data_IF_138506952007
#
_entry.id   IF_138506952007
#
_cell.length_a   1.000
_cell.length_b   1.000
_cell.length_c   1.000
_cell.angle_alpha   90.00
_cell.angle_beta   90.00
_cell.angle_gamma   90.00
#
_symmetry.space_group_name_H-M   'P 1'
#
loop_
_entity.id
_entity.type
_entity.pdbx_description
1 polymer ?
2 polymer ?
3 non-polymer ?
4 non-polymer ?
5 non-polymer ?
6 non-polymer ?
7 water ?
#
# COMPACT_ATOMS: atom_id res chain seq x y z
N UNK A 1 -18.70 14.01 9.43
CA UNK A 1 -18.12 12.87 8.72
C UNK A 1 -17.82 11.73 9.68
N UNK A 2 -18.41 10.56 9.41
CA UNK A 2 -18.17 9.37 10.22
C UNK A 2 -16.74 8.91 9.96
N UNK A 3 -15.86 9.03 10.96
CA UNK A 3 -14.44 8.80 10.75
C UNK A 3 -13.86 8.00 11.91
N UNK A 4 -12.76 7.31 11.62
CA UNK A 4 -11.96 6.63 12.63
C UNK A 4 -10.50 6.93 12.30
N UNK A 5 -9.84 7.71 13.13
CA UNK A 5 -8.50 8.23 12.84
C UNK A 5 -7.52 7.66 13.86
N UNK A 6 -6.57 6.88 13.39
CA UNK A 6 -5.56 6.27 14.24
C UNK A 6 -4.31 7.15 14.31
N UNK A 7 -3.42 6.80 15.24
CA UNK A 7 -2.21 7.56 15.46
C UNK A 7 -1.20 7.30 14.33
N UNK A 8 -0.01 7.88 14.47
CA UNK A 8 0.99 7.82 13.44
C UNK A 8 1.90 6.62 13.54
N UNK A 9 2.85 6.52 12.61
CA UNK A 9 3.77 5.38 12.60
C UNK A 9 4.67 5.36 13.83
N UNK A 10 5.18 4.17 14.13
CA UNK A 10 5.93 3.93 15.35
C UNK A 10 7.20 3.14 15.06
N UNK A 11 8.23 3.41 15.86
CA UNK A 11 9.44 2.59 15.92
C UNK A 11 9.62 2.23 17.39
N UNK A 12 9.65 0.93 17.68
CA UNK A 12 9.74 0.46 19.05
C UNK A 12 10.85 -0.57 19.17
N UNK A 13 11.71 -0.40 20.17
CA UNK A 13 12.77 -1.37 20.42
C UNK A 13 12.17 -2.72 20.81
N UNK A 14 12.83 -3.82 20.47
CA UNK A 14 12.32 -5.15 20.85
C UNK A 14 12.21 -5.28 22.37
N UNK A 15 11.01 -5.60 22.84
CA UNK A 15 10.72 -5.72 24.25
C UNK A 15 9.96 -4.56 24.84
N UNK A 16 9.77 -3.47 24.08
CA UNK A 16 9.07 -2.29 24.58
C UNK A 16 7.56 -2.47 24.35
N UNK A 17 6.81 -1.40 24.59
CA UNK A 17 5.36 -1.42 24.47
C UNK A 17 4.91 -0.28 23.55
N UNK A 18 3.91 -0.56 22.72
CA UNK A 18 3.29 0.44 21.86
C UNK A 18 1.82 0.52 22.21
N UNK A 19 1.26 1.73 22.15
CA UNK A 19 -0.16 1.96 22.43
C UNK A 19 -0.74 2.77 21.28
N UNK A 20 -1.53 2.12 20.43
CA UNK A 20 -2.10 2.75 19.25
C UNK A 20 -3.42 3.40 19.61
N UNK A 21 -3.61 4.63 19.16
CA UNK A 21 -4.84 5.38 19.38
C UNK A 21 -5.83 5.17 18.25
N UNK A 22 -7.09 5.47 18.52
CA UNK A 22 -8.16 5.29 17.53
C UNK A 22 -9.33 6.18 17.96
N UNK A 23 -9.32 7.43 17.51
CA UNK A 23 -10.33 8.40 17.88
C UNK A 23 -11.45 8.42 16.85
N UNK A 24 -12.68 8.60 17.31
CA UNK A 24 -13.87 8.54 16.48
C UNK A 24 -14.47 9.92 16.28
N UNK A 25 -15.25 10.05 15.20
CA UNK A 25 -15.92 11.30 14.87
C UNK A 25 -17.16 10.99 14.05
N UNK A 26 -18.24 11.73 14.31
CA UNK A 26 -19.43 11.62 13.50
C UNK A 26 -20.56 10.82 14.10
N UNK A 27 -20.23 9.71 14.73
CA UNK A 27 -21.22 8.79 15.30
C UNK A 27 -21.10 8.75 16.82
N UNK A 28 -22.10 8.14 17.45
CA UNK A 28 -22.07 7.94 18.90
C UNK A 28 -21.03 6.88 19.24
N UNK A 29 -19.92 7.31 19.83
CA UNK A 29 -18.82 6.38 20.11
C UNK A 29 -19.15 5.44 21.25
N UNK A 30 -19.94 5.89 22.23
CA UNK A 30 -20.25 5.04 23.38
C UNK A 30 -21.12 3.86 23.00
N UNK A 31 -21.92 3.99 21.95
CA UNK A 31 -22.80 2.92 21.49
C UNK A 31 -22.08 1.90 20.62
N UNK A 32 -20.82 2.14 20.25
CA UNK A 32 -20.16 1.39 19.20
C UNK A 32 -19.16 0.41 19.78
N UNK A 33 -19.21 -0.83 19.29
CA UNK A 33 -18.16 -1.80 19.59
C UNK A 33 -16.92 -1.48 18.77
N UNK A 34 -15.80 -2.13 19.12
CA UNK A 34 -14.55 -1.87 18.44
C UNK A 34 -13.70 -3.12 18.43
N UNK A 35 -13.29 -3.55 17.24
CA UNK A 35 -12.37 -4.67 17.08
C UNK A 35 -11.04 -4.17 16.52
N UNK A 36 -9.97 -4.90 16.84
CA UNK A 36 -8.62 -4.56 16.41
C UNK A 36 -8.08 -5.69 15.55
N UNK A 37 -7.52 -5.33 14.39
CA UNK A 37 -6.97 -6.29 13.44
C UNK A 37 -5.63 -5.75 12.94
N UNK A 38 -4.66 -6.65 12.75
CA UNK A 38 -3.37 -6.29 12.20
C UNK A 38 -3.12 -7.07 10.92
N UNK A 39 -2.13 -6.61 10.16
CA UNK A 39 -1.74 -7.28 8.91
C UNK A 39 -0.27 -7.01 8.66
N UNK A 40 0.54 -8.05 8.66
CA UNK A 40 1.95 -7.90 8.32
C UNK A 40 2.10 -7.67 6.81
N UNK A 41 3.23 -7.09 6.44
CA UNK A 41 3.50 -6.71 5.05
C UNK A 41 3.40 -7.92 4.12
N UNK A 42 2.36 -7.97 3.31
CA UNK A 42 2.18 -9.07 2.37
C UNK A 42 1.60 -10.33 2.97
N UNK A 43 0.81 -10.22 4.02
CA UNK A 43 0.17 -11.36 4.66
C UNK A 43 -1.34 -11.14 4.73
N UNK A 44 -2.01 -11.96 5.53
CA UNK A 44 -3.44 -11.87 5.71
C UNK A 44 -3.78 -11.10 6.97
N UNK A 45 -5.06 -10.79 7.13
CA UNK A 45 -5.52 -10.06 8.31
C UNK A 45 -5.54 -10.98 9.52
N UNK A 46 -5.14 -10.44 10.67
CA UNK A 46 -5.09 -11.20 11.91
C UNK A 46 -5.90 -10.48 12.97
N UNK A 47 -6.95 -11.14 13.47
CA UNK A 47 -7.80 -10.56 14.49
C UNK A 47 -7.08 -10.55 15.84
N UNK A 48 -7.13 -9.41 16.52
CA UNK A 48 -6.45 -9.27 17.81
C UNK A 48 -7.47 -9.40 18.93
N UNK A 49 -8.49 -8.55 18.90
CA UNK A 49 -9.53 -8.59 19.92
C UNK A 49 -10.59 -7.56 19.64
N UNK A 50 -11.59 -7.53 20.50
CA UNK A 50 -12.68 -6.58 20.39
C UNK A 50 -13.16 -6.20 21.78
N UNK A 51 -13.82 -5.05 21.86
CA UNK A 51 -14.33 -4.52 23.12
C UNK A 51 -15.79 -4.14 22.93
N UNK A 52 -16.60 -4.42 23.94
CA UNK A 52 -18.04 -4.17 23.88
C UNK A 52 -18.30 -2.69 24.15
N UNK A 53 -19.39 -2.12 23.65
CA UNK A 53 -19.68 -0.72 23.93
C UNK A 53 -20.11 -0.51 25.38
N UNK A 54 -19.82 0.68 25.90
CA UNK A 54 -20.24 1.05 27.24
C UNK A 54 -19.24 0.72 28.32
N UNK A 55 -18.87 -0.55 28.44
CA UNK A 55 -17.97 -1.02 29.48
C UNK A 55 -16.61 -1.35 28.90
N UNK A 56 -15.68 -1.71 29.77
CA UNK A 56 -14.36 -2.13 29.40
C UNK A 56 -14.22 -3.61 29.12
N UNK A 57 -15.32 -4.35 29.10
CA UNK A 57 -15.28 -5.79 28.83
C UNK A 57 -14.71 -6.06 27.45
N UNK A 58 -13.51 -6.64 27.40
CA UNK A 58 -12.83 -6.95 26.15
C UNK A 58 -12.65 -8.45 26.01
N UNK A 59 -12.37 -8.88 24.77
CA UNK A 59 -12.14 -10.28 24.46
C UNK A 59 -11.01 -10.37 23.44
N UNK A 60 -10.02 -11.20 23.72
CA UNK A 60 -8.83 -11.29 22.89
C UNK A 60 -8.67 -12.69 22.31
N UNK A 61 -7.89 -12.77 21.24
CA UNK A 61 -7.48 -14.08 20.74
C UNK A 61 -6.41 -14.66 21.65
N UNK A 62 -6.29 -15.99 21.63
CA UNK A 62 -5.34 -16.67 22.51
C UNK A 62 -3.90 -16.23 22.23
N UNK A 63 -3.61 -15.84 20.98
CA UNK A 63 -2.25 -15.46 20.63
C UNK A 63 -1.84 -14.15 21.30
N UNK A 64 -2.79 -13.23 21.46
CA UNK A 64 -2.51 -11.91 22.02
C UNK A 64 -3.08 -11.74 23.42
N UNK A 65 -3.57 -12.82 24.05
CA UNK A 65 -4.20 -12.71 25.36
C UNK A 65 -3.22 -12.18 26.41
N UNK A 66 -1.95 -12.58 26.33
CA UNK A 66 -1.03 -12.32 27.41
C UNK A 66 -0.45 -10.91 27.39
N UNK A 67 -0.38 -10.27 26.22
CA UNK A 67 0.35 -9.02 26.10
C UNK A 67 -0.40 -7.90 25.40
N UNK A 68 -1.66 -8.09 25.01
CA UNK A 68 -2.47 -7.05 24.39
C UNK A 68 -3.55 -6.62 25.36
N UNK A 69 -3.73 -5.31 25.51
CA UNK A 69 -4.77 -4.74 26.37
C UNK A 69 -5.54 -3.72 25.55
N UNK A 70 -6.82 -3.99 25.30
CA UNK A 70 -7.69 -3.10 24.53
C UNK A 70 -8.56 -2.33 25.52
N UNK A 71 -8.49 -1.00 25.44
CA UNK A 71 -9.23 -0.11 26.33
C UNK A 71 -10.01 0.89 25.49
N UNK A 72 -10.74 1.78 26.17
CA UNK A 72 -11.52 2.79 25.50
C UNK A 72 -11.84 3.91 26.49
N UNK A 73 -12.02 5.12 25.96
CA UNK A 73 -12.26 6.31 26.77
C UNK A 73 -13.46 7.03 26.18
N UNK A 74 -14.60 7.00 26.89
CA UNK A 74 -15.82 7.60 26.38
C UNK A 74 -15.75 9.12 26.43
N UNK A 75 -14.97 9.68 27.36
CA UNK A 75 -14.88 11.13 27.49
C UNK A 75 -14.18 11.75 26.29
N UNK A 76 -13.06 11.16 25.87
CA UNK A 76 -12.29 11.66 24.74
C UNK A 76 -12.62 10.94 23.44
N UNK A 77 -13.55 9.97 23.48
CA UNK A 77 -14.02 9.27 22.29
C UNK A 77 -12.87 8.58 21.55
N UNK A 78 -12.00 7.89 22.31
CA UNK A 78 -10.84 7.25 21.73
C UNK A 78 -10.66 5.86 22.33
N UNK A 79 -10.50 4.87 21.47
CA UNK A 79 -10.14 3.52 21.89
C UNK A 79 -8.66 3.29 21.69
N UNK A 80 -8.09 2.44 22.55
CA UNK A 80 -6.66 2.18 22.52
C UNK A 80 -6.40 0.67 22.46
N UNK A 81 -5.21 0.33 21.96
CA UNK A 81 -4.75 -1.05 21.93
C UNK A 81 -3.26 -1.04 22.26
N UNK A 82 -2.90 -1.57 23.42
CA UNK A 82 -1.53 -1.57 23.90
C UNK A 82 -0.95 -2.97 23.77
N UNK A 83 0.17 -3.09 23.05
CA UNK A 83 0.84 -4.36 22.82
C UNK A 83 2.21 -4.31 23.49
N UNK A 84 2.38 -5.09 24.55
CA UNK A 84 3.62 -5.16 25.29
C UNK A 84 4.47 -6.35 24.81
N UNK A 85 5.71 -6.38 25.28
CA UNK A 85 6.67 -7.42 24.91
C UNK A 85 6.80 -7.53 23.39
N UNK A 86 7.03 -6.38 22.76
CA UNK A 86 7.11 -6.32 21.30
C UNK A 86 8.31 -7.11 20.79
N UNK A 87 8.08 -7.89 19.73
CA UNK A 87 9.13 -8.65 19.06
C UNK A 87 9.06 -8.41 17.57
N UNK A 88 9.98 -9.05 16.83
CA UNK A 88 10.12 -8.77 15.40
C UNK A 88 8.86 -9.13 14.63
N UNK A 89 8.19 -10.23 15.03
CA UNK A 89 7.02 -10.69 14.30
C UNK A 89 5.81 -9.80 14.48
N UNK A 90 5.89 -8.77 15.33
CA UNK A 90 4.77 -7.88 15.54
C UNK A 90 4.71 -6.74 14.54
N UNK A 91 5.73 -6.56 13.70
CA UNK A 91 5.74 -5.52 12.70
C UNK A 91 4.59 -5.71 11.71
N UNK A 92 3.62 -4.80 11.74
CA UNK A 92 2.42 -4.92 10.92
C UNK A 92 1.70 -3.57 10.91
N UNK A 93 0.61 -3.52 10.15
CA UNK A 93 -0.29 -2.37 10.13
C UNK A 93 -1.52 -2.71 10.97
N UNK A 94 -1.72 -1.97 12.05
CA UNK A 94 -2.78 -2.25 13.00
C UNK A 94 -3.99 -1.36 12.71
N UNK A 95 -5.15 -1.98 12.55
CA UNK A 95 -6.38 -1.28 12.22
C UNK A 95 -7.37 -1.36 13.38
N UNK A 96 -8.26 -0.37 13.45
CA UNK A 96 -9.41 -0.40 14.34
C UNK A 96 -10.68 -0.25 13.51
N UNK A 97 -11.69 -1.06 13.85
CA UNK A 97 -12.95 -1.05 13.14
C UNK A 97 -14.09 -0.90 14.14
N UNK A 98 -15.20 -0.36 13.67
CA UNK A 98 -16.35 -0.10 14.53
C UNK A 98 -17.60 0.04 13.68
N UNK A 99 -18.75 -0.37 14.17
CA UNK A 99 -20.00 -0.02 13.50
C UNK A 99 -20.44 1.39 13.88
N UNK A 100 -21.03 2.08 12.91
CA UNK A 100 -21.54 3.42 13.17
C UNK A 100 -22.87 3.34 13.90
N UNK A 101 -23.11 4.30 14.77
CA UNK A 101 -24.29 4.29 15.63
C UNK A 101 -24.80 5.72 15.81
N UNK A 102 -26.10 5.84 16.01
CA UNK A 102 -26.64 7.07 16.57
C UNK A 102 -26.89 6.83 18.06
N UNK A 103 -27.80 7.61 18.65
CA UNK A 103 -28.01 7.52 20.10
C UNK A 103 -28.68 6.22 20.52
N UNK A 104 -29.34 5.51 19.60
CA UNK A 104 -30.08 4.31 19.97
C UNK A 104 -29.76 3.09 19.12
N UNK A 105 -29.55 3.26 17.82
CA UNK A 105 -29.36 2.14 16.91
C UNK A 105 -27.92 2.09 16.41
N UNK A 106 -27.51 0.88 16.00
CA UNK A 106 -26.17 0.63 15.49
C UNK A 106 -26.25 -0.20 14.22
N UNK A 107 -25.15 -0.23 13.49
CA UNK A 107 -25.02 -1.12 12.35
C UNK A 107 -24.75 -2.55 12.84
N UNK A 108 -25.08 -3.51 11.99
CA UNK A 108 -24.94 -4.92 12.35
C UNK A 108 -23.57 -5.49 12.06
N UNK A 109 -22.66 -4.69 11.50
CA UNK A 109 -21.31 -5.15 11.20
C UNK A 109 -20.36 -3.96 11.25
N UNK A 110 -19.08 -4.25 11.08
CA UNK A 110 -18.02 -3.24 11.19
C UNK A 110 -17.82 -2.59 9.82
N UNK A 111 -18.37 -1.39 9.65
CA UNK A 111 -18.25 -0.66 8.40
C UNK A 111 -17.32 0.54 8.47
N UNK A 112 -16.99 1.03 9.66
CA UNK A 112 -16.10 2.17 9.84
C UNK A 112 -14.73 1.63 10.19
N UNK A 113 -13.72 2.02 9.40
CA UNK A 113 -12.36 1.51 9.57
C UNK A 113 -11.39 2.67 9.67
N UNK A 114 -10.37 2.50 10.51
CA UNK A 114 -9.29 3.46 10.58
C UNK A 114 -8.30 3.26 9.45
N UNK A 115 -7.49 4.31 9.21
CA UNK A 115 -6.53 4.27 8.13
C UNK A 115 -5.36 3.33 8.41
N UNK A 116 -5.21 2.86 9.64
CA UNK A 116 -4.13 1.96 9.98
C UNK A 116 -2.93 2.64 10.57
N UNK A 117 -2.28 1.98 11.53
CA UNK A 117 -1.07 2.49 12.15
C UNK A 117 0.05 1.46 11.92
N UNK A 118 1.11 1.89 11.26
CA UNK A 118 2.24 1.01 10.95
C UNK A 118 3.22 1.04 12.10
N UNK A 119 3.43 -0.12 12.74
CA UNK A 119 4.36 -0.27 13.84
C UNK A 119 5.50 -1.17 13.38
N UNK A 120 6.73 -0.70 13.54
CA UNK A 120 7.92 -1.45 13.16
C UNK A 120 8.77 -1.70 14.41
N UNK A 121 9.13 -2.95 14.63
CA UNK A 121 9.95 -3.35 15.77
C UNK A 121 11.33 -3.72 15.24
N UNK A 122 12.35 -3.01 15.72
CA UNK A 122 13.73 -3.28 15.35
C UNK A 122 14.65 -2.50 16.27
N UNK A 123 15.88 -2.98 16.40
CA UNK A 123 16.90 -2.25 17.14
C UNK A 123 17.52 -1.11 16.33
N UNK A 124 17.27 -1.07 15.03
CA UNK A 124 17.82 -0.02 14.19
C UNK A 124 17.22 1.33 14.55
N UNK A 125 18.04 2.38 14.48
CA UNK A 125 17.60 3.72 14.85
C UNK A 125 16.87 4.39 13.69
N UNK A 126 16.04 5.37 14.03
CA UNK A 126 15.27 6.10 13.04
C UNK A 126 16.16 7.06 12.26
N UNK A 127 15.87 7.20 10.97
CA UNK A 127 16.64 8.10 10.11
C UNK A 127 15.72 8.72 9.07
N UNK A 128 15.80 10.04 8.92
CA UNK A 128 15.01 10.75 7.95
C UNK A 128 15.57 10.63 6.55
N UNK A 129 14.72 10.85 5.55
CA UNK A 129 15.13 10.65 4.16
C UNK A 129 15.76 11.88 3.54
N UNK A 130 16.56 11.64 2.51
CA UNK A 130 17.06 12.67 1.62
C UNK A 130 16.22 12.65 0.35
N UNK A 131 15.72 13.81 -0.07
CA UNK A 131 14.88 13.94 -1.24
C UNK A 131 15.71 14.55 -2.36
N UNK A 132 15.88 13.81 -3.45
CA UNK A 132 16.61 14.26 -4.62
C UNK A 132 15.68 14.39 -5.82
N UNK A 133 15.94 15.34 -6.71
CA UNK A 133 15.05 15.52 -7.86
C UNK A 133 15.35 14.54 -8.99
N UNK A 134 14.27 14.03 -9.59
CA UNK A 134 14.37 13.28 -10.84
C UNK A 134 13.93 14.24 -11.95
N UNK A 135 14.89 15.06 -12.37
CA UNK A 135 14.58 16.18 -13.25
C UNK A 135 14.19 15.67 -14.64
N UNK A 136 13.24 16.33 -15.30
CA UNK A 136 12.89 15.94 -16.67
C UNK A 136 13.88 16.51 -17.67
N UNK A 137 14.03 15.80 -18.79
CA UNK A 137 14.99 16.18 -19.81
C UNK A 137 14.52 15.62 -21.15
N UNK A 138 15.39 15.70 -22.16
CA UNK A 138 15.09 15.09 -23.45
C UNK A 138 15.04 13.58 -23.34
N UNK A 139 15.80 13.01 -22.41
CA UNK A 139 15.83 11.57 -22.19
C UNK A 139 14.71 11.09 -21.28
N UNK A 140 13.73 11.94 -20.97
CA UNK A 140 12.55 11.54 -20.21
C UNK A 140 11.28 12.12 -20.83
N UNK A 141 11.27 12.32 -22.14
CA UNK A 141 10.14 12.86 -22.88
C UNK A 141 9.79 11.92 -24.02
N UNK A 142 8.50 11.65 -24.17
CA UNK A 142 7.99 10.82 -25.25
C UNK A 142 6.65 11.40 -25.69
N UNK A 143 6.46 11.50 -27.00
CA UNK A 143 5.34 12.26 -27.52
C UNK A 143 5.43 13.70 -27.06
N UNK A 144 4.33 14.18 -26.45
CA UNK A 144 4.24 15.49 -25.88
C UNK A 144 4.30 15.53 -24.37
N UNK A 145 4.60 14.40 -23.73
CA UNK A 145 4.57 14.26 -22.29
C UNK A 145 5.97 14.01 -21.76
N UNK A 146 6.25 14.57 -20.59
CA UNK A 146 7.53 14.44 -19.92
C UNK A 146 7.32 13.85 -18.53
N UNK A 147 8.35 13.19 -18.02
CA UNK A 147 8.32 12.55 -16.71
C UNK A 147 9.33 13.21 -15.78
N UNK A 148 8.89 13.45 -14.55
CA UNK A 148 9.74 13.98 -13.49
C UNK A 148 9.35 13.30 -12.20
N UNK A 149 10.17 13.46 -11.17
CA UNK A 149 9.85 12.80 -9.92
C UNK A 149 10.80 13.16 -8.80
N UNK A 150 10.67 12.42 -7.70
CA UNK A 150 11.46 12.61 -6.50
C UNK A 150 11.99 11.28 -6.00
N UNK A 151 13.25 11.27 -5.59
CA UNK A 151 13.89 10.09 -5.02
C UNK A 151 13.99 10.25 -3.51
N UNK A 152 13.14 9.53 -2.78
CA UNK A 152 13.13 9.55 -1.33
C UNK A 152 14.02 8.39 -0.87
N UNK A 153 15.23 8.72 -0.41
CA UNK A 153 16.29 7.74 -0.27
C UNK A 153 16.87 7.73 1.14
N UNK A 154 17.17 6.51 1.62
CA UNK A 154 17.93 6.28 2.85
C UNK A 154 17.17 6.78 4.08
N UNK A 155 16.05 6.11 4.35
CA UNK A 155 15.24 6.40 5.52
C UNK A 155 14.85 5.10 6.20
N UNK A 156 14.46 5.22 7.48
CA UNK A 156 14.02 4.08 8.27
C UNK A 156 13.21 4.63 9.44
N UNK A 157 12.06 4.04 9.76
CA UNK A 157 11.52 2.89 9.02
C UNK A 157 10.45 3.31 8.03
N UNK A 158 9.69 2.34 7.55
CA UNK A 158 8.47 2.65 6.81
C UNK A 158 7.50 3.38 7.74
N UNK A 159 6.60 4.20 7.18
CA UNK A 159 6.46 4.54 5.77
C UNK A 159 6.84 5.99 5.46
N UNK A 160 6.58 6.41 4.23
CA UNK A 160 6.70 7.81 3.83
C UNK A 160 5.49 8.16 2.99
N UNK A 161 5.08 9.43 3.05
CA UNK A 161 3.96 9.93 2.28
C UNK A 161 4.49 10.91 1.24
N UNK A 162 4.10 10.71 -0.02
CA UNK A 162 4.51 11.58 -1.12
C UNK A 162 3.27 12.04 -1.87
N UNK A 163 3.09 13.36 -1.94
CA UNK A 163 2.08 13.99 -2.78
C UNK A 163 2.75 15.04 -3.64
N UNK A 164 2.01 15.54 -4.63
CA UNK A 164 2.55 16.49 -5.59
C UNK A 164 1.71 17.77 -5.59
N UNK A 165 2.39 18.91 -5.48
CA UNK A 165 1.74 20.23 -5.48
C UNK A 165 0.69 20.31 -4.39
N UNK A 166 1.03 19.81 -3.20
CA UNK A 166 0.15 19.82 -2.03
C UNK A 166 -1.16 19.09 -2.29
N UNK A 167 -1.11 18.05 -3.12
CA UNK A 167 -2.28 17.27 -3.43
C UNK A 167 -3.07 17.73 -4.64
N UNK A 168 -2.68 18.85 -5.25
CA UNK A 168 -3.39 19.33 -6.44
C UNK A 168 -3.08 18.47 -7.66
N UNK A 169 -2.00 17.71 -7.64
CA UNK A 169 -1.58 16.89 -8.76
C UNK A 169 -1.72 15.42 -8.37
N UNK A 170 -2.67 14.73 -9.00
CA UNK A 170 -2.89 13.31 -8.75
C UNK A 170 -2.85 12.51 -10.04
N UNK A 171 -3.30 13.14 -11.14
CA UNK A 171 -3.33 12.45 -12.42
C UNK A 171 -1.92 12.17 -12.90
N UNK A 172 -1.64 10.90 -13.18
CA UNK A 172 -0.35 10.48 -13.70
C UNK A 172 0.74 10.24 -12.68
N UNK A 173 0.41 10.24 -11.39
CA UNK A 173 1.39 10.03 -10.34
C UNK A 173 1.54 8.54 -10.08
N UNK A 174 2.79 8.10 -9.94
CA UNK A 174 3.12 6.72 -9.57
C UNK A 174 4.14 6.77 -8.44
N UNK A 175 3.69 6.48 -7.22
CA UNK A 175 4.58 6.37 -6.08
C UNK A 175 4.89 4.89 -5.86
N UNK A 176 6.11 4.49 -6.21
CA UNK A 176 6.49 3.09 -6.14
C UNK A 176 6.71 2.66 -4.69
N UNK A 177 6.51 1.39 -4.39
CA UNK A 177 6.80 0.90 -3.04
C UNK A 177 8.29 0.90 -2.76
N UNK A 178 8.62 1.05 -1.48
CA UNK A 178 10.02 1.17 -1.07
C UNK A 178 10.74 -0.16 -1.23
N UNK A 179 12.05 -0.08 -1.46
CA UNK A 179 12.92 -1.24 -1.47
C UNK A 179 13.85 -1.15 -0.27
N UNK A 180 14.17 -2.30 0.31
CA UNK A 180 15.08 -2.37 1.44
C UNK A 180 16.50 -2.49 0.90
N UNK A 181 17.27 -1.42 1.06
CA UNK A 181 18.65 -1.40 0.58
C UNK A 181 19.54 -2.24 1.50
N UNK A 182 20.72 -2.60 0.97
CA UNK A 182 21.66 -3.42 1.73
C UNK A 182 22.15 -2.71 2.98
N UNK A 183 21.99 -1.39 3.07
CA UNK A 183 22.39 -0.63 4.24
C UNK A 183 21.41 -0.74 5.39
N UNK A 184 20.25 -1.37 5.19
CA UNK A 184 19.22 -1.43 6.19
C UNK A 184 18.21 -0.31 6.12
N UNK A 185 18.42 0.68 5.26
CA UNK A 185 17.50 1.79 5.07
C UNK A 185 16.66 1.56 3.82
N UNK A 186 15.52 2.25 3.77
CA UNK A 186 14.61 2.14 2.64
C UNK A 186 14.89 3.25 1.63
N UNK A 187 14.40 3.04 0.41
CA UNK A 187 14.55 4.02 -0.66
C UNK A 187 13.32 3.93 -1.56
N UNK A 188 12.69 5.08 -1.81
CA UNK A 188 11.46 5.14 -2.57
C UNK A 188 11.60 6.21 -3.65
N UNK A 189 10.85 6.02 -4.74
CA UNK A 189 10.79 7.00 -5.82
C UNK A 189 9.34 7.24 -6.21
N UNK A 190 8.97 8.50 -6.35
CA UNK A 190 7.66 8.91 -6.86
C UNK A 190 7.87 9.71 -8.14
N UNK A 191 7.08 9.40 -9.16
CA UNK A 191 7.19 10.04 -10.46
C UNK A 191 5.81 10.49 -10.92
N UNK A 192 5.79 11.36 -11.92
CA UNK A 192 4.55 11.87 -12.50
C UNK A 192 4.84 12.27 -13.95
N UNK A 193 3.89 11.97 -14.83
CA UNK A 193 4.00 12.33 -16.24
C UNK A 193 3.14 13.58 -16.50
N UNK A 194 3.77 14.59 -17.12
CA UNK A 194 3.10 15.86 -17.40
C UNK A 194 3.37 16.23 -18.85
N UNK A 195 2.52 17.07 -19.46
CA UNK A 195 2.82 17.54 -20.81
C UNK A 195 4.09 18.36 -20.85
N UNK A 196 4.84 18.22 -21.95
CA UNK A 196 6.14 18.87 -22.06
C UNK A 196 6.02 20.39 -22.01
N UNK A 197 4.96 20.94 -22.61
CA UNK A 197 4.81 22.39 -22.69
C UNK A 197 4.54 23.04 -21.34
N UNK A 198 4.24 22.26 -20.30
CA UNK A 198 3.97 22.81 -18.98
C UNK A 198 5.23 22.97 -18.14
N UNK A 199 6.36 22.40 -18.56
CA UNK A 199 7.55 22.39 -17.72
C UNK A 199 8.09 23.80 -17.48
N UNK A 200 7.82 24.73 -18.39
CA UNK A 200 8.36 26.07 -18.25
C UNK A 200 7.49 27.03 -17.47
N UNK A 201 6.18 26.83 -17.51
CA UNK A 201 5.23 27.75 -16.89
C UNK A 201 4.49 27.15 -15.70
N UNK A 202 4.81 25.92 -15.29
CA UNK A 202 4.15 25.27 -14.17
C UNK A 202 5.21 24.70 -13.24
N UNK A 203 5.07 24.96 -11.94
CA UNK A 203 5.99 24.46 -10.95
C UNK A 203 5.49 23.14 -10.39
N UNK A 204 6.43 22.24 -10.09
CA UNK A 204 6.10 20.91 -9.58
C UNK A 204 6.88 20.66 -8.30
N UNK A 205 6.16 20.40 -7.22
CA UNK A 205 6.75 20.21 -5.90
C UNK A 205 6.23 18.89 -5.33
N UNK A 206 7.15 18.00 -4.97
CA UNK A 206 6.79 16.76 -4.29
C UNK A 206 6.84 17.00 -2.79
N UNK A 207 5.79 16.57 -2.09
CA UNK A 207 5.67 16.78 -0.65
C UNK A 207 5.98 15.45 0.05
N UNK A 208 7.10 15.40 0.75
CA UNK A 208 7.57 14.18 1.41
C UNK A 208 7.41 14.35 2.91
N UNK A 209 6.76 13.36 3.54
CA UNK A 209 6.55 13.37 4.99
C UNK A 209 6.96 12.02 5.55
N UNK A 210 7.94 12.02 6.45
CA UNK A 210 8.40 10.83 7.16
C UNK A 210 8.12 11.06 8.64
N UNK A 211 6.93 10.66 9.08
CA UNK A 211 6.52 10.93 10.46
C UNK A 211 7.42 10.30 11.52
N UNK A 212 7.98 9.10 11.36
CA UNK A 212 8.85 8.56 12.43
C UNK A 212 10.04 9.44 12.75
N UNK A 213 10.53 10.23 11.79
CA UNK A 213 11.66 11.12 12.02
C UNK A 213 11.26 12.59 12.07
N UNK A 214 9.97 12.90 11.98
CA UNK A 214 9.48 14.28 11.93
C UNK A 214 10.19 15.06 10.82
N UNK A 215 10.23 14.47 9.63
CA UNK A 215 10.92 15.04 8.48
C UNK A 215 9.89 15.37 7.42
N UNK A 216 9.66 16.66 7.18
CA UNK A 216 8.82 17.14 6.10
C UNK A 216 9.67 17.94 5.13
N UNK A 217 9.67 17.54 3.86
CA UNK A 217 10.50 18.16 2.83
C UNK A 217 9.65 18.43 1.60
N UNK A 218 9.68 19.67 1.12
CA UNK A 218 9.02 20.06 -0.11
C UNK A 218 10.10 20.37 -1.14
N UNK A 219 10.34 19.42 -2.05
CA UNK A 219 11.39 19.51 -3.05
C UNK A 219 10.79 19.88 -4.40
N UNK A 220 11.26 20.98 -4.97
CA UNK A 220 10.83 21.40 -6.29
C UNK A 220 11.71 20.77 -7.36
N UNK A 221 11.07 20.14 -8.34
CA UNK A 221 11.77 19.45 -9.43
C UNK A 221 11.74 20.36 -10.65
N UNK A 222 12.92 20.83 -11.06
CA UNK A 222 13.07 21.73 -12.20
C UNK A 222 13.73 21.01 -13.37
N UNK A 223 13.46 21.45 -14.60
CA UNK A 223 14.05 20.78 -15.77
C UNK A 223 15.57 20.86 -15.76
N UNK A 224 16.19 19.89 -16.41
CA UNK A 224 17.65 19.83 -16.49
C UNK A 224 18.13 20.18 -17.90
N UNK B 1 -10.54 -22.78 17.61
CA UNK B 1 -10.76 -21.62 16.76
C UNK B 1 -11.27 -22.04 15.38
N UNK B 2 -12.21 -21.27 14.84
CA UNK B 2 -12.77 -21.56 13.53
C UNK B 2 -11.77 -21.15 12.46
N UNK B 3 -11.45 -22.08 11.57
CA UNK B 3 -10.52 -21.82 10.47
C UNK B 3 -11.31 -21.41 9.23
N UNK B 4 -10.90 -20.29 8.63
CA UNK B 4 -11.52 -19.78 7.41
C UNK B 4 -10.54 -19.95 6.25
N UNK B 5 -10.97 -20.64 5.21
CA UNK B 5 -10.13 -20.94 4.05
C UNK B 5 -10.79 -20.37 2.81
N UNK B 6 -10.06 -19.50 2.11
CA UNK B 6 -10.55 -18.88 0.87
C UNK B 6 -9.81 -19.47 -0.32
N UNK B 7 -10.52 -19.61 -1.44
CA UNK B 7 -9.94 -20.14 -2.66
C UNK B 7 -10.62 -19.47 -3.84
N UNK B 8 -9.89 -19.18 -4.92
CA UNK B 8 -8.45 -19.44 -5.05
C UNK B 8 -7.61 -18.35 -4.39
N UNK B 9 -6.30 -18.57 -4.27
CA UNK B 9 -5.45 -17.53 -3.72
C UNK B 9 -5.38 -16.29 -4.60
N UNK B 10 -5.47 -16.47 -5.92
CA UNK B 10 -5.40 -15.37 -6.87
C UNK B 10 -6.34 -15.69 -8.04
N UNK B 11 -7.05 -14.65 -8.51
CA UNK B 11 -7.99 -14.78 -9.61
C UNK B 11 -7.74 -13.65 -10.61
N UNK B 12 -7.30 -14.00 -11.82
CA UNK B 12 -7.02 -13.04 -12.87
C UNK B 12 -8.13 -13.11 -13.90
N UNK B 13 -8.93 -12.05 -13.99
CA UNK B 13 -10.11 -12.04 -14.83
C UNK B 13 -10.16 -10.79 -15.69
N UNK B 14 -10.79 -10.92 -16.85
CA UNK B 14 -11.01 -9.78 -17.74
C UNK B 14 -12.17 -8.93 -17.22
N UNK B 15 -12.14 -7.63 -17.47
CA UNK B 15 -13.26 -6.77 -17.06
C UNK B 15 -14.54 -7.16 -17.79
N UNK B 16 -15.64 -7.16 -17.06
CA UNK B 16 -16.93 -7.58 -17.56
C UNK B 16 -17.29 -9.02 -17.25
N UNK B 17 -16.30 -9.85 -16.94
CA UNK B 17 -16.56 -11.24 -16.57
C UNK B 17 -17.09 -11.32 -15.13
N UNK B 18 -17.61 -12.50 -14.78
CA UNK B 18 -18.12 -12.73 -13.44
C UNK B 18 -17.03 -13.36 -12.58
N UNK B 19 -16.76 -12.74 -11.44
CA UNK B 19 -15.83 -13.28 -10.47
C UNK B 19 -16.57 -14.15 -9.45
N UNK B 20 -15.89 -15.18 -8.98
CA UNK B 20 -16.47 -16.10 -7.99
C UNK B 20 -15.41 -16.41 -6.95
N UNK B 21 -15.73 -16.15 -5.68
CA UNK B 21 -14.80 -16.31 -4.58
C UNK B 21 -15.41 -17.20 -3.52
N UNK B 22 -14.60 -18.10 -2.98
CA UNK B 22 -15.06 -19.09 -2.00
C UNK B 22 -14.52 -18.74 -0.61
N UNK B 23 -15.36 -19.01 0.40
CA UNK B 23 -14.98 -18.85 1.80
C UNK B 23 -15.59 -20.01 2.56
N UNK B 24 -14.74 -20.81 3.21
CA UNK B 24 -15.20 -22.02 3.88
C UNK B 24 -14.65 -22.07 5.30
N UNK B 25 -15.52 -22.46 6.23
CA UNK B 25 -15.18 -22.53 7.64
C UNK B 25 -15.10 -23.98 8.10
N UNK B 26 -14.22 -24.24 9.07
CA UNK B 26 -14.08 -25.57 9.63
C UNK B 26 -15.32 -26.02 10.40
N UNK B 27 -16.27 -25.12 10.66
CA UNK B 27 -17.52 -25.48 11.28
C UNK B 27 -18.58 -24.47 10.86
N UNK B 28 -19.84 -24.81 11.12
CA UNK B 28 -20.94 -23.96 10.69
C UNK B 28 -20.94 -22.65 11.48
N UNK B 29 -20.96 -21.53 10.75
CA UNK B 29 -21.07 -20.21 11.34
C UNK B 29 -22.41 -19.61 10.94
N UNK B 30 -22.97 -18.81 11.85
CA UNK B 30 -24.26 -18.17 11.57
C UNK B 30 -24.10 -17.15 10.45
N UNK B 31 -25.05 -17.17 9.51
CA UNK B 31 -24.92 -16.34 8.30
C UNK B 31 -24.88 -14.86 8.63
N UNK B 32 -25.61 -14.42 9.66
CA UNK B 32 -25.61 -13.02 10.04
C UNK B 32 -24.28 -12.57 10.62
N UNK B 33 -23.32 -13.47 10.84
CA UNK B 33 -22.03 -13.14 11.40
C UNK B 33 -20.88 -13.50 10.46
N UNK B 34 -21.15 -13.52 9.16
CA UNK B 34 -20.10 -13.64 8.15
C UNK B 34 -20.07 -12.36 7.32
N UNK B 35 -18.89 -11.76 7.22
CA UNK B 35 -18.71 -10.51 6.50
C UNK B 35 -17.67 -10.68 5.40
N UNK B 36 -17.81 -9.88 4.36
CA UNK B 36 -16.84 -9.79 3.28
C UNK B 36 -16.24 -8.38 3.27
N UNK B 37 -14.93 -8.31 3.09
CA UNK B 37 -14.22 -7.03 3.06
C UNK B 37 -13.45 -6.91 1.76
N UNK B 38 -13.22 -5.65 1.37
CA UNK B 38 -12.45 -5.31 0.18
C UNK B 38 -11.35 -4.35 0.59
N UNK B 39 -10.10 -4.75 0.36
CA UNK B 39 -8.94 -3.90 0.67
C UNK B 39 -8.19 -3.62 -0.62
N UNK B 40 -8.30 -2.39 -1.10
CA UNK B 40 -7.58 -1.97 -2.29
C UNK B 40 -6.17 -1.53 -1.91
N UNK B 41 -5.24 -1.49 -2.87
CA UNK B 41 -3.85 -1.15 -2.53
C UNK B 41 -3.74 0.19 -1.82
N UNK B 42 -3.01 0.21 -0.71
CA UNK B 42 -2.79 1.42 0.04
C UNK B 42 -4.02 1.97 0.72
N UNK B 43 -5.03 1.13 0.95
CA UNK B 43 -6.28 1.58 1.58
C UNK B 43 -6.65 0.63 2.71
N UNK B 44 -7.47 1.13 3.63
CA UNK B 44 -8.00 0.32 4.70
C UNK B 44 -9.07 -0.63 4.15
N UNK B 45 -9.36 -1.71 4.86
CA UNK B 45 -10.43 -2.61 4.41
C UNK B 45 -11.78 -1.91 4.37
N UNK B 46 -12.63 -2.38 3.46
CA UNK B 46 -13.94 -1.80 3.23
C UNK B 46 -14.99 -2.91 3.30
N UNK B 47 -16.00 -2.72 4.15
CA UNK B 47 -17.04 -3.74 4.31
C UNK B 47 -17.91 -3.81 3.07
N UNK B 48 -17.93 -4.97 2.43
CA UNK B 48 -18.75 -5.19 1.24
C UNK B 48 -20.09 -5.85 1.60
N UNK B 49 -20.03 -7.08 2.09
CA UNK B 49 -21.22 -7.87 2.39
C UNK B 49 -21.16 -8.26 3.86
N UNK B 50 -22.27 -8.05 4.56
CA UNK B 50 -22.44 -8.57 5.91
C UNK B 50 -23.74 -9.39 5.95
N UNK B 51 -23.87 -10.21 6.99
CA UNK B 51 -25.00 -11.12 7.05
C UNK B 51 -25.05 -12.06 5.86
N UNK B 52 -23.89 -12.46 5.34
CA UNK B 52 -23.74 -13.38 4.23
C UNK B 52 -24.23 -12.81 2.90
N UNK B 53 -25.36 -12.08 2.90
CA UNK B 53 -25.97 -11.69 1.64
C UNK B 53 -26.51 -10.25 1.65
N UNK B 54 -26.11 -9.41 2.61
CA UNK B 54 -26.60 -8.04 2.69
C UNK B 54 -25.48 -7.09 2.29
N UNK B 55 -25.70 -6.35 1.20
CA UNK B 55 -24.73 -5.37 0.75
C UNK B 55 -24.67 -4.20 1.72
N UNK B 56 -23.45 -3.79 2.09
CA UNK B 56 -23.30 -2.63 2.94
C UNK B 56 -23.66 -1.35 2.18
N UNK B 57 -23.78 -0.26 2.91
CA UNK B 57 -24.15 1.01 2.31
C UNK B 57 -23.09 1.47 1.32
N UNK B 58 -23.53 1.91 0.15
CA UNK B 58 -22.63 2.40 -0.88
C UNK B 58 -22.02 1.33 -1.75
N UNK B 59 -22.21 0.07 -1.44
CA UNK B 59 -21.61 -1.01 -2.23
C UNK B 59 -22.44 -1.22 -3.50
N UNK B 60 -21.83 -1.20 -4.68
CA UNK B 60 -22.60 -1.39 -5.92
C UNK B 60 -23.33 -2.71 -5.94
N UNK B 61 -24.37 -2.77 -6.76
CA UNK B 61 -25.23 -3.95 -6.84
C UNK B 61 -24.58 -5.11 -7.58
N UNK B 62 -23.45 -4.89 -8.26
CA UNK B 62 -22.78 -5.99 -8.93
C UNK B 62 -22.09 -6.93 -7.94
N UNK B 63 -21.87 -6.47 -6.71
CA UNK B 63 -21.37 -7.35 -5.66
C UNK B 63 -22.52 -8.13 -5.04
N UNK B 64 -22.32 -9.42 -4.84
CA UNK B 64 -23.37 -10.29 -4.32
C UNK B 64 -22.77 -11.32 -3.38
N UNK B 65 -23.42 -11.53 -2.24
CA UNK B 65 -23.00 -12.53 -1.27
C UNK B 65 -24.06 -13.60 -1.15
N UNK B 66 -23.61 -14.83 -0.92
CA UNK B 66 -24.51 -15.98 -0.79
C UNK B 66 -23.78 -17.05 0.02
N UNK B 67 -24.50 -18.12 0.31
CA UNK B 67 -23.96 -19.24 1.06
C UNK B 67 -24.51 -19.28 2.48
N UNK B 68 -24.21 -20.39 3.15
CA UNK B 68 -24.66 -20.62 4.52
C UNK B 68 -23.83 -21.74 5.12
N UNK B 69 -23.94 -21.89 6.43
CA UNK B 69 -23.25 -22.95 7.15
C UNK B 69 -21.74 -22.88 7.06
N UNK B 70 -21.16 -23.65 6.14
CA UNK B 70 -19.71 -23.73 5.98
C UNK B 70 -19.21 -23.30 4.62
N UNK B 71 -20.11 -22.99 3.67
CA UNK B 71 -19.71 -22.62 2.31
C UNK B 71 -20.39 -21.29 1.98
N UNK B 72 -19.58 -20.25 1.79
CA UNK B 72 -20.07 -18.91 1.46
C UNK B 72 -19.41 -18.43 0.18
N UNK B 73 -20.14 -17.62 -0.58
CA UNK B 73 -19.75 -17.23 -1.93
C UNK B 73 -19.86 -15.71 -2.07
N UNK B 74 -18.83 -15.11 -2.67
CA UNK B 74 -18.88 -13.73 -3.13
C UNK B 74 -18.87 -13.73 -4.65
N UNK B 75 -19.79 -12.97 -5.25
CA UNK B 75 -19.95 -12.93 -6.70
C UNK B 75 -19.91 -11.48 -7.18
N UNK B 76 -19.07 -11.22 -8.16
CA UNK B 76 -18.97 -9.91 -8.82
C UNK B 76 -19.46 -10.11 -10.24
N UNK B 77 -20.70 -9.68 -10.51
CA UNK B 77 -21.38 -10.05 -11.74
C UNK B 77 -20.63 -9.53 -12.97
N UNK B 78 -20.45 -8.21 -13.07
CA UNK B 78 -19.62 -7.62 -14.11
C UNK B 78 -18.40 -7.01 -13.44
N UNK B 79 -17.24 -7.58 -13.71
CA UNK B 79 -16.01 -7.11 -13.09
C UNK B 79 -15.57 -5.81 -13.77
N UNK B 80 -15.25 -4.81 -12.95
CA UNK B 80 -14.74 -3.54 -13.45
C UNK B 80 -13.27 -3.40 -13.08
N UNK B 81 -12.49 -2.65 -13.87
CA UNK B 81 -11.06 -2.51 -13.55
C UNK B 81 -10.80 -1.90 -12.18
N UNK B 82 -11.75 -1.13 -11.65
CA UNK B 82 -11.60 -0.57 -10.31
C UNK B 82 -11.77 -1.61 -9.21
N UNK B 83 -12.30 -2.79 -9.53
CA UNK B 83 -12.57 -3.82 -8.54
C UNK B 83 -11.34 -4.63 -8.15
N UNK B 84 -10.16 -4.27 -8.63
CA UNK B 84 -8.96 -5.00 -8.26
C UNK B 84 -8.62 -4.73 -6.81
N UNK B 85 -8.48 -5.80 -6.02
CA UNK B 85 -8.17 -5.72 -4.60
C UNK B 85 -8.01 -7.11 -4.02
N UNK B 86 -7.71 -7.20 -2.72
CA UNK B 86 -7.75 -8.45 -1.99
C UNK B 86 -9.08 -8.50 -1.24
N UNK B 87 -9.79 -9.62 -1.37
CA UNK B 87 -11.10 -9.78 -0.76
C UNK B 87 -10.99 -10.78 0.39
N UNK B 88 -11.32 -10.32 1.59
CA UNK B 88 -11.27 -11.13 2.79
C UNK B 88 -12.68 -11.45 3.27
N UNK B 89 -12.86 -12.65 3.79
CA UNK B 89 -14.06 -13.02 4.53
C UNK B 89 -13.69 -13.18 6.00
N UNK B 90 -14.64 -12.85 6.87
CA UNK B 90 -14.42 -12.95 8.31
C UNK B 90 -15.71 -13.43 8.98
N UNK B 91 -15.56 -14.34 9.93
CA UNK B 91 -16.65 -14.72 10.81
C UNK B 91 -16.45 -14.03 12.15
N UNK B 92 -17.51 -13.45 12.70
CA UNK B 92 -17.42 -12.74 13.95
C UNK B 92 -18.59 -13.08 14.86
N UNK B 93 -19.00 -14.35 14.83
CA UNK B 93 -20.03 -14.84 15.73
C UNK B 93 -19.46 -15.74 16.81
N UNK B 94 -18.21 -16.15 16.63
CA UNK B 94 -17.52 -17.01 17.58
C UNK B 94 -16.09 -16.53 17.74
N UNK B 95 -15.70 -16.22 18.97
CA UNK B 95 -14.34 -15.78 19.22
C UNK B 95 -13.38 -16.97 19.20
N UNK B 96 -12.19 -16.82 18.58
CA UNK B 96 -11.71 -15.60 17.94
C UNK B 96 -12.31 -15.37 16.55
N UNK B 97 -12.50 -14.09 16.21
CA UNK B 97 -13.13 -13.70 14.95
C UNK B 97 -12.10 -13.82 13.83
N UNK B 98 -11.89 -15.05 13.40
CA UNK B 98 -10.81 -15.36 12.46
C UNK B 98 -11.11 -14.84 11.06
N UNK B 99 -10.04 -14.59 10.32
CA UNK B 99 -10.10 -14.14 8.94
C UNK B 99 -9.66 -15.26 8.00
N UNK B 100 -10.02 -15.10 6.73
CA UNK B 100 -9.46 -15.93 5.69
C UNK B 100 -8.18 -15.34 5.12
N UNK B 101 -7.45 -16.14 4.35
CA UNK B 101 -6.21 -15.66 3.77
C UNK B 101 -6.42 -14.70 2.62
N UNK B 102 -7.66 -14.44 2.21
CA UNK B 102 -7.94 -13.47 1.18
C UNK B 102 -7.73 -13.99 -0.22
N UNK B 103 -8.44 -13.41 -1.17
CA UNK B 103 -8.30 -13.73 -2.59
C UNK B 103 -7.95 -12.46 -3.35
N UNK B 104 -6.83 -12.49 -4.06
CA UNK B 104 -6.36 -11.35 -4.85
C UNK B 104 -6.99 -11.42 -6.23
N UNK B 105 -7.57 -10.30 -6.67
CA UNK B 105 -8.25 -10.21 -7.96
C UNK B 105 -7.45 -9.27 -8.85
N UNK B 106 -6.91 -9.80 -9.94
CA UNK B 106 -6.22 -9.02 -10.95
C UNK B 106 -7.13 -8.82 -12.16
N UNK B 107 -6.81 -7.80 -12.95
CA UNK B 107 -7.56 -7.46 -14.15
C UNK B 107 -6.72 -7.79 -15.37
N UNK B 108 -7.34 -8.42 -16.36
CA UNK B 108 -6.68 -8.70 -17.62
C UNK B 108 -6.95 -7.60 -18.63
N UNK B 109 -6.02 -7.41 -19.55
CA UNK B 109 -6.16 -6.39 -20.58
C UNK B 109 -5.18 -6.69 -21.70
N UNK B 110 -5.32 -5.95 -22.80
CA UNK B 110 -4.45 -6.13 -23.95
C UNK B 110 -3.00 -5.81 -23.58
N UNK B 111 -2.08 -6.37 -24.36
CA UNK B 111 -0.66 -6.10 -24.17
C UNK B 111 -0.41 -4.62 -24.37
N UNK B 112 0.42 -4.04 -23.50
CA UNK B 112 0.77 -2.63 -23.58
C UNK B 112 2.28 -2.49 -23.37
N UNK B 113 2.96 -1.93 -24.37
CA UNK B 113 4.39 -1.74 -24.26
C UNK B 113 4.70 -0.58 -23.30
N UNK B 114 5.82 -0.64 -22.60
CA UNK B 114 6.16 0.42 -21.64
C UNK B 114 6.74 1.65 -22.34
N UNK B 115 6.69 2.76 -21.61
CA UNK B 115 7.38 3.98 -21.98
C UNK B 115 8.59 4.13 -21.07
N UNK B 116 9.78 4.22 -21.66
CA UNK B 116 11.03 4.17 -20.91
C UNK B 116 11.59 5.58 -20.76
N UNK B 117 11.92 5.96 -19.54
CA UNK B 117 12.55 7.23 -19.23
C UNK B 117 13.71 6.98 -18.26
N UNK B 118 14.80 7.71 -18.46
CA UNK B 118 15.98 7.57 -17.62
C UNK B 118 16.29 8.93 -17.00
N UNK B 119 16.79 8.89 -15.76
CA UNK B 119 17.07 10.10 -14.99
C UNK B 119 18.48 10.03 -14.44
N UNK B 120 19.36 10.97 -14.82
CA UNK B 120 20.71 10.99 -14.26
C UNK B 120 20.68 11.41 -12.80
N UNK B 121 21.72 11.10 -12.02
CA UNK B 121 21.74 11.53 -10.63
C UNK B 121 21.86 13.05 -10.53
N UNK B 122 21.24 13.59 -9.48
CA UNK B 122 21.27 15.03 -9.26
C UNK B 122 22.61 15.44 -8.67
N UNK B 123 22.99 16.70 -8.92
CA UNK B 123 24.22 17.23 -8.35
C UNK B 123 24.17 17.25 -6.82
N UNK B 124 22.97 17.38 -6.25
CA UNK B 124 22.85 17.35 -4.80
C UNK B 124 23.25 15.99 -4.24
N UNK B 125 22.87 14.91 -4.93
CA UNK B 125 23.25 13.57 -4.48
C UNK B 125 24.73 13.33 -4.74
N UNK B 126 25.26 13.83 -5.85
CA UNK B 126 26.68 13.66 -6.15
C UNK B 126 27.56 14.31 -5.08
N UNK B 127 27.05 15.35 -4.42
CA UNK B 127 27.79 15.96 -3.31
C UNK B 127 27.90 15.00 -2.13
N UNK B 128 26.95 14.10 -1.96
CA UNK B 128 26.96 13.14 -0.87
C UNK B 128 27.90 11.97 -1.11
N UNK B 129 28.52 11.89 -2.28
CA UNK B 129 29.41 10.79 -2.60
C UNK B 129 28.75 9.58 -3.24
N UNK B 130 27.47 9.66 -3.53
CA UNK B 130 26.73 8.55 -4.15
C UNK B 130 26.04 9.05 -5.40
N UNK B 131 25.74 8.12 -6.30
CA UNK B 131 25.03 8.42 -7.54
C UNK B 131 23.94 7.39 -7.77
N UNK B 132 22.73 7.85 -8.06
CA UNK B 132 21.60 6.98 -8.35
C UNK B 132 21.07 7.33 -9.73
N UNK B 133 21.06 6.34 -10.62
CA UNK B 133 20.49 6.48 -11.95
C UNK B 133 19.20 5.69 -11.99
N UNK B 134 18.12 6.33 -12.42
CA UNK B 134 16.77 5.77 -12.32
C UNK B 134 16.24 5.53 -13.72
N UNK B 135 15.73 4.32 -13.95
CA UNK B 135 15.06 3.94 -15.19
C UNK B 135 13.58 3.73 -14.88
N UNK B 136 12.72 4.34 -15.69
CA UNK B 136 11.28 4.33 -15.46
C UNK B 136 10.57 3.64 -16.62
N UNK B 137 9.85 2.57 -16.33
CA UNK B 137 8.98 1.88 -17.27
C UNK B 137 7.54 2.19 -16.88
N UNK B 138 6.81 2.86 -17.77
CA UNK B 138 5.55 3.49 -17.43
C UNK B 138 4.40 2.88 -18.23
N UNK B 139 3.38 2.40 -17.50
CA UNK B 139 2.11 1.96 -18.07
C UNK B 139 2.31 0.85 -19.11
N UNK B 140 2.54 -0.35 -18.59
CA UNK B 140 2.73 -1.53 -19.44
C UNK B 140 1.94 -2.71 -18.89
N UNK B 141 1.75 -3.71 -19.76
CA UNK B 141 1.06 -4.96 -19.43
C UNK B 141 1.47 -5.99 -20.47
N UNK B 142 1.78 -7.24 -20.08
CA UNK B 142 1.72 -7.76 -18.70
C UNK B 142 2.84 -7.26 -17.80
N UNK B 143 2.83 -7.71 -16.55
CA UNK B 143 3.76 -7.22 -15.55
C UNK B 143 5.20 -7.66 -15.82
N UNK B 144 5.40 -8.73 -16.59
CA UNK B 144 6.75 -9.26 -16.80
C UNK B 144 7.55 -8.34 -17.71
N UNK B 145 8.64 -7.78 -17.18
CA UNK B 145 9.50 -6.89 -17.95
C UNK B 145 10.92 -7.01 -17.43
N UNK B 146 11.87 -7.08 -18.38
CA UNK B 146 13.28 -7.26 -18.07
C UNK B 146 14.01 -5.93 -18.25
N UNK B 147 14.74 -5.52 -17.22
CA UNK B 147 15.50 -4.26 -17.24
C UNK B 147 16.96 -4.59 -16.96
N UNK B 148 17.82 -4.31 -17.92
CA UNK B 148 19.26 -4.51 -17.78
C UNK B 148 19.98 -3.17 -17.86
N UNK B 149 20.98 -2.99 -17.02
CA UNK B 149 21.79 -1.78 -17.00
C UNK B 149 23.12 -2.01 -17.69
N UNK B 150 23.56 -1.01 -18.45
CA UNK B 150 24.86 -1.04 -19.11
C UNK B 150 25.59 0.26 -18.82
N UNK B 151 26.85 0.14 -18.39
CA UNK B 151 27.70 1.29 -18.12
C UNK B 151 28.96 1.12 -18.96
N UNK B 152 29.06 1.93 -20.02
CA UNK B 152 30.12 1.79 -21.02
C UNK B 152 30.13 0.36 -21.58
N UNK B 153 28.93 -0.13 -21.90
CA UNK B 153 28.73 -1.46 -22.49
C UNK B 153 29.20 -2.56 -21.55
N UNK B 154 29.20 -2.29 -20.25
CA UNK B 154 29.47 -3.29 -19.22
C UNK B 154 28.17 -3.59 -18.50
N UNK B 155 27.72 -4.84 -18.59
CA UNK B 155 26.46 -5.23 -17.98
C UNK B 155 26.54 -5.14 -16.46
N UNK B 156 25.62 -4.38 -15.87
CA UNK B 156 25.55 -4.23 -14.43
C UNK B 156 24.58 -5.27 -13.86
N UNK B 157 25.00 -5.96 -12.81
CA UNK B 157 24.16 -6.93 -12.13
C UNK B 157 24.52 -6.96 -10.66
N UNK B 158 23.52 -6.96 -9.79
CA UNK B 158 23.73 -6.97 -8.36
C UNK B 158 23.79 -5.61 -7.71
N UNK B 159 23.80 -4.52 -8.48
CA UNK B 159 23.83 -3.18 -7.95
C UNK B 159 22.61 -2.36 -8.33
N UNK B 160 21.59 -3.00 -8.90
CA UNK B 160 20.35 -2.33 -9.25
C UNK B 160 19.20 -2.97 -8.48
N UNK B 161 18.17 -2.17 -8.19
CA UNK B 161 16.98 -2.64 -7.50
C UNK B 161 15.74 -2.13 -8.22
N UNK B 162 14.75 -3.01 -8.36
CA UNK B 162 13.51 -2.70 -9.05
C UNK B 162 12.36 -2.59 -8.07
N UNK B 163 11.28 -1.98 -8.53
CA UNK B 163 10.05 -1.85 -7.77
C UNK B 163 8.89 -1.67 -8.75
N UNK B 164 7.80 -2.38 -8.51
CA UNK B 164 6.64 -2.37 -9.39
C UNK B 164 5.43 -1.86 -8.62
N UNK B 165 4.69 -0.93 -9.22
CA UNK B 165 3.46 -0.46 -8.62
C UNK B 165 2.40 -1.55 -8.70
N UNK B 166 1.37 -1.42 -7.86
CA UNK B 166 0.20 -2.26 -8.03
C UNK B 166 -0.51 -1.91 -9.33
N UNK B 167 -1.39 -2.81 -9.76
CA UNK B 167 -2.09 -2.60 -11.02
C UNK B 167 -2.96 -1.34 -10.93
N UNK B 168 -2.90 -0.51 -11.96
CA UNK B 168 -3.63 0.76 -11.95
C UNK B 168 -5.12 0.50 -12.00
N UNK B 169 -5.87 1.25 -11.20
CA UNK B 169 -7.31 1.02 -11.07
C UNK B 169 -8.10 1.49 -12.28
N UNK B 170 -7.49 2.27 -13.18
CA UNK B 170 -8.20 2.80 -14.34
C UNK B 170 -7.86 2.05 -15.63
N UNK B 171 -6.59 2.03 -16.02
CA UNK B 171 -6.17 1.37 -17.26
C UNK B 171 -5.53 0.01 -17.04
N UNK B 172 -5.46 -0.46 -15.80
CA UNK B 172 -5.03 -1.83 -15.48
C UNK B 172 -3.59 -2.10 -15.91
N UNK B 173 -2.74 -1.08 -15.92
CA UNK B 173 -1.35 -1.24 -16.30
C UNK B 173 -0.45 -1.22 -15.07
N UNK B 174 0.80 -1.61 -15.28
CA UNK B 174 1.84 -1.57 -14.25
C UNK B 174 2.88 -0.52 -14.60
N UNK B 175 3.67 -0.14 -13.60
CA UNK B 175 4.81 0.74 -13.79
C UNK B 175 5.97 0.25 -12.93
N UNK B 176 7.16 0.22 -13.51
CA UNK B 176 8.35 -0.29 -12.84
C UNK B 176 9.37 0.84 -12.66
N UNK B 177 10.17 0.75 -11.60
CA UNK B 177 11.22 1.72 -11.33
C UNK B 177 12.47 0.96 -10.92
N UNK B 178 13.51 1.04 -11.74
CA UNK B 178 14.81 0.44 -11.45
C UNK B 178 15.81 1.52 -11.10
N UNK B 179 16.58 1.28 -10.03
CA UNK B 179 17.54 2.26 -9.54
C UNK B 179 18.93 1.63 -9.54
N UNK B 180 19.85 2.22 -10.29
CA UNK B 180 21.25 1.82 -10.31
C UNK B 180 22.02 2.69 -9.32
N UNK B 181 22.78 2.06 -8.43
CA UNK B 181 23.52 2.75 -7.39
C UNK B 181 25.02 2.58 -7.62
N UNK B 182 25.72 3.70 -7.81
CA UNK B 182 27.17 3.71 -7.98
C UNK B 182 27.77 4.77 -7.07
N UNK B 183 29.04 4.58 -6.74
CA UNK B 183 29.76 5.60 -6.00
C UNK B 183 30.00 6.81 -6.88
N UNK B 184 30.20 7.96 -6.23
CA UNK B 184 30.51 9.18 -6.99
C UNK B 184 31.80 9.00 -7.78
N UNK B 185 32.78 8.29 -7.21
CA UNK B 185 34.02 8.03 -7.93
C UNK B 185 33.77 7.16 -9.15
N UNK B 186 33.10 6.02 -8.96
CA UNK B 186 32.81 5.13 -10.08
C UNK B 186 31.92 5.80 -11.11
N UNK B 187 31.01 6.67 -10.67
CA UNK B 187 30.11 7.33 -11.61
C UNK B 187 30.84 8.32 -12.50
N UNK B 188 31.89 8.97 -11.98
CA UNK B 188 32.64 9.94 -12.76
C UNK B 188 33.64 9.31 -13.72
N UNK B 189 33.90 8.01 -13.58
CA UNK B 189 34.86 7.34 -14.45
C UNK B 189 34.28 6.91 -15.78
N UNK B 190 32.95 6.88 -15.91
CA UNK B 190 32.29 6.34 -17.09
C UNK B 190 31.39 7.39 -17.71
N UNK B 191 30.92 7.10 -18.92
CA UNK B 191 30.20 8.09 -19.73
C UNK B 191 28.81 7.63 -20.12
N UNK B 192 28.67 6.47 -20.76
CA UNK B 192 27.40 6.04 -21.33
C UNK B 192 26.64 5.21 -20.30
N UNK B 193 25.50 5.72 -19.85
CA UNK B 193 24.63 5.03 -18.90
C UNK B 193 23.31 4.71 -19.60
N UNK B 194 22.97 3.43 -19.65
CA UNK B 194 21.81 2.96 -20.40
C UNK B 194 21.07 1.88 -19.63
N UNK B 195 19.74 1.89 -19.75
CA UNK B 195 18.91 0.77 -19.32
C UNK B 195 18.20 0.20 -20.55
N UNK B 196 18.36 -1.10 -20.76
CA UNK B 196 17.71 -1.81 -21.85
C UNK B 196 16.46 -2.49 -21.32
N UNK B 197 15.36 -2.38 -22.06
CA UNK B 197 14.05 -2.86 -21.63
C UNK B 197 13.57 -3.91 -22.62
N UNK B 198 13.29 -5.11 -22.12
CA UNK B 198 12.68 -6.18 -22.89
C UNK B 198 11.27 -6.43 -22.38
N UNK B 199 10.31 -6.45 -23.29
CA UNK B 199 8.91 -6.61 -22.89
C UNK B 199 8.12 -7.16 -24.07
N UNK B 200 7.01 -7.83 -23.76
CA UNK B 200 6.20 -8.48 -24.79
C UNK B 200 5.62 -7.46 -25.78
N UNK B 201 5.34 -6.25 -25.31
CA UNK B 201 4.81 -5.20 -26.16
C UNK B 201 5.81 -4.55 -27.08
N UNK B 202 7.09 -4.90 -26.98
CA UNK B 202 8.14 -4.32 -27.80
C UNK B 202 8.61 -5.34 -28.83
N UNK B 203 8.75 -4.91 -30.08
CA UNK B 203 9.24 -5.80 -31.12
C UNK B 203 10.69 -6.20 -30.85
N UNK B 204 11.50 -5.27 -30.35
CA UNK B 204 12.89 -5.50 -30.01
C UNK B 204 13.20 -4.68 -28.76
N UNK B 205 14.23 -5.06 -28.00
CA UNK B 205 14.54 -4.34 -26.76
C UNK B 205 14.81 -2.86 -27.01
N UNK B 206 14.27 -2.02 -26.14
CA UNK B 206 14.39 -0.57 -26.23
C UNK B 206 15.46 -0.11 -25.24
N UNK B 207 16.34 0.78 -25.70
CA UNK B 207 17.45 1.28 -24.90
C UNK B 207 17.30 2.79 -24.74
N UNK B 208 17.31 3.26 -23.50
CA UNK B 208 17.36 4.68 -23.17
C UNK B 208 18.69 4.97 -22.48
N UNK B 209 19.43 5.95 -23.00
CA UNK B 209 20.78 6.22 -22.53
C UNK B 209 21.05 7.72 -22.50
N UNK B 210 22.08 8.09 -21.73
CA UNK B 210 22.56 9.46 -21.69
C UNK B 210 24.06 9.44 -21.49
N UNK B 211 24.71 10.53 -21.88
CA UNK B 211 26.15 10.71 -21.70
C UNK B 211 26.39 11.67 -20.54
N UNK B 212 27.18 11.23 -19.57
CA UNK B 212 27.48 12.03 -18.39
C UNK B 212 28.14 13.36 -18.77
X LIG C 1 -31.09 5.93 14.56
X LIG C 1 -32.34 6.82 14.59
X LIG C 1 -33.58 6.05 14.18
X LIG C 1 -33.36 5.36 12.83
X LIG C 1 -32.12 4.50 12.89
X LIG C 1 -31.77 3.86 11.56
X LIG C 1 -31.93 8.55 16.31
X LIG C 1 -32.24 8.99 17.71
X LIG C 1 -32.52 7.40 15.92
X LIG C 1 -34.69 6.93 14.10
X LIG C 1 -34.48 4.56 12.50
X LIG C 1 -30.98 5.31 13.26
X LIG C 1 -30.82 2.82 11.72
X LIG C 1 -31.18 9.18 15.57
X LIG D 1 -21.77 -5.82 17.94
X LIG D 1 -22.85 -5.48 17.13
X LIG D 1 -21.03 -6.99 17.26
X LIG D 1 -19.69 -7.03 17.59
X LIG D 1 -21.79 -8.26 17.74
X LIG D 1 -21.15 -9.37 17.16
X LIG E 1 -8.32 -6.40 29.88
X LIG E 1 -7.09 -6.86 29.22
X LIG E 1 -7.97 -5.74 31.14
X LIG E 1 -9.17 -7.54 30.15
X LIG E 1 -9.02 -5.45 29.01
X LIG F 1 22.48 0.51 -0.79
X LIG F 1 23.78 0.98 -0.61
X LIG F 1 22.46 -0.22 -2.15
X LIG F 1 23.67 -0.81 -2.43
X LIG F 1 21.32 -1.26 -2.02
X LIG F 1 21.11 -1.79 -3.29
X LIG G 1 -4.08 -18.62 -9.76
X LIG G 1 -5.22 -19.12 -10.37
X LIG G 1 -3.65 -19.64 -8.67
X LIG G 1 -2.30 -19.56 -8.38
X LIG G 1 -4.54 -19.34 -7.45
X LIG G 1 -3.71 -18.73 -6.51
X LIG H 1 -22.87 -11.17 19.30
X LIG H 1 -24.01 -10.97 19.77
X LIG H 1 -22.72 -11.34 18.08
X LIG H 1 -21.65 -11.20 20.22
X LIG H 1 -20.64 -12.25 19.76
X LIG H 1 -20.18 -11.92 18.43
X LIG H 1 -19.44 -12.29 20.71
X LIG H 1 -18.30 -13.07 20.10
X LIG H 1 -17.24 -13.22 20.75
X LIG H 1 -18.39 -13.57 18.95
X LIG H 1 -21.29 -13.64 19.75
X LIG H 1 -20.95 -14.47 20.62
X LIG H 1 -22.16 -13.95 18.91
X LIG I 1 -13.09 2.99 -3.10
X LIG I 1 -12.33 4.09 -3.69
X LIG I 1 -12.27 2.32 -2.10
X LIG I 1 -14.30 3.51 -2.47
X LIG I 1 -13.44 2.03 -4.14
X LIG J 1 -16.54 1.16 -5.96
X LIG J 1 -15.82 2.40 -5.67
X LIG J 1 -16.11 0.12 -5.04
X LIG J 1 -17.97 1.40 -5.80
X LIG J 1 -16.27 0.75 -7.33
X LIG K 1 -28.64 -17.13 11.06
X LIG K 1 -28.83 -17.89 12.29
X LIG K 1 -27.23 -16.76 10.93
X LIG K 1 -29.45 -15.92 11.08
X LIG K 1 -29.02 -17.96 9.92
X LIG L 1 20.53 19.29 -8.52
X LIG L 1 21.27 20.55 -8.63
X LIG L 1 21.27 18.38 -7.65
X LIG L 1 19.22 19.55 -7.94
X LIG L 1 20.39 18.69 -9.84
X LIG M 1 -23.40 -2.36 -11.38
X LIG M 1 -22.63 -2.27 -10.13
X LIG M 1 -23.37 -1.06 -12.05
X LIG M 1 -24.78 -2.72 -11.09
X LIG M 1 -22.80 -3.36 -12.25
X LIG N 1 -20.86 -28.34 12.59
X LIG N 1 -20.53 -27.42 13.68
X LIG N 1 -21.11 -29.66 13.14
X LIG N 1 -22.06 -27.86 11.91
X LIG N 1 -19.75 -28.39 11.65
X LIG O 1 -1.87 8.12 -16.59
X LIG O 1 -2.62 8.24 -15.34
X LIG O 1 -0.59 7.49 -16.34
X LIG O 1 -2.64 7.32 -17.55
X LIG O 1 -1.65 9.46 -17.15
X LIG P 1 1.69 6.10 -21.84
X LIG P 1 2.54 7.02 -21.07
X LIG P 1 2.36 4.82 -21.97
X LIG P 1 0.42 5.91 -21.14
X LIG P 1 1.44 6.66 -23.16
X LIG Q 1 -17.50 -17.15 22.16
X LIG Q 1 -17.32 -16.27 23.30
X LIG Q 1 -16.20 -17.52 21.60
X LIG Q 1 -18.20 -18.36 22.58
X LIG Q 1 -18.29 -16.47 21.13
#
# INVERSE_FOLDING_TARGET
EVQLVESGPEVKKPGTSVKVSCKASGFSFSMSAMQWVRRARGQRLEWIGWIVPGSGNANYAQKFQERVTITRDESTNTGYMELSSLRSEDTAVYYCAAPHCNKTNCYDAFDIWGQGTMVTVSSASTKGPSVFPLAPSSKSTSGGTAALGCLVKDYFPEPVTVSWNSGALTSGVHTFPAVLQSSGLYSLSSVVTVPSSSLGTQTYICNVNHKPSNTKVDKRVEPKSCDK
AIRMTQSPGTLSLSPGERATLSCRASQSVRSSYLAWYQQKPGQAPRLLIYGASTRATGIPDRFSGSGSGTDFILTINRLEPEDLAVYYCQQFGSSPWTFGQGTKVDIKRTVAAPSVFIFPPSDEQLKSGTASVVCLLNNFYPREAKVQWKVDNALQSGNSQESVTEQDSKDSTYSLSSTLTLSKADYEKHKVYACEVTHQGLSSPVTKSFNRGEC
NAG C1 C2 C3 C4 C5 C6 C7 C8 N2 O3 O4 O5 O6 O7
GOL C1 O1 C2 O2 C3 O3
SO4 S O1 O2 O3 O4
GOL C1 O1 C2 O2 C3 O3
GOL C1 O1 C2 O2 C3 O3
CIT C1 O1 O2 C2 C3 O7 C4 C5 O3 O4 C6 O5 O6
SO4 S O1 O2 O3 O4
SO4 S O1 O2 O3 O4
SO4 S O1 O2 O3 O4
SO4 S O1 O2 O3 O4
SO4 S O1 O2 O3 O4
SO4 S O1 O2 O3 O4
SO4 S O1 O2 O3 O4
SO4 S O1 O2 O3 O4
SO4 S O1 O2 O3 O4
#
